data_IF_476280581940
#
_entry.id   IF_476280581940
#
_cell.length_a   1.000
_cell.length_b   1.000
_cell.length_c   1.000
_cell.angle_alpha   90.00
_cell.angle_beta   90.00
_cell.angle_gamma   90.00
#
_symmetry.space_group_name_H-M   'P 1'
#
loop_
_entity.id
_entity.type
_entity.pdbx_description
1 polymer ?
#
# COMPACT_ATOMS: atom_id res chain seq x y z
N UNK A 1 -44.95 5.56 51.35
CA UNK A 1 -43.37 6.22 51.17
C UNK A 1 -43.25 5.43 49.82
N UNK A 2 -43.28 6.89 49.25
CA UNK A 2 -42.95 7.23 47.44
C UNK A 2 -41.55 7.42 47.40
N UNK A 3 -40.85 6.16 46.54
CA UNK A 3 -39.52 6.66 46.28
C UNK A 3 -39.31 6.53 43.87
N UNK A 4 -39.05 8.21 44.50
CA UNK A 4 -38.96 8.48 42.99
C UNK A 4 -37.60 8.32 42.27
N UNK A 5 -37.51 7.26 41.55
CA UNK A 5 -36.06 7.29 41.20
C UNK A 5 -36.21 8.12 39.47
N UNK A 6 -35.51 9.21 39.88
CA UNK A 6 -34.92 10.12 39.10
C UNK A 6 -33.81 9.35 37.61
N UNK A 7 -34.21 9.00 36.72
CA UNK A 7 -33.40 8.48 34.97
C UNK A 7 -33.08 9.70 35.03
N UNK A 8 -31.06 9.94 35.00
CA UNK A 8 -30.45 10.82 34.72
C UNK A 8 -30.49 10.47 32.82
N UNK A 9 -31.40 11.03 31.98
CA UNK A 9 -30.88 10.81 30.71
C UNK A 9 -29.43 11.43 30.07
N UNK A 10 -28.38 10.46 30.18
CA UNK A 10 -27.02 10.58 29.54
C UNK A 10 -27.23 11.61 28.08
N UNK A 11 -27.05 12.13 27.65
CA UNK A 11 -27.41 12.63 26.29
C UNK A 11 -25.68 12.57 25.53
N UNK A 12 -26.29 11.76 24.63
CA UNK A 12 -25.16 11.46 23.39
C UNK A 12 -24.63 12.27 22.86
N UNK A 13 -23.33 12.70 22.76
CA UNK A 13 -22.45 13.75 22.36
C UNK A 13 -22.70 13.58 20.72
N UNK A 14 -23.63 13.27 19.93
CA UNK A 14 -24.04 13.47 18.61
C UNK A 14 -23.79 14.66 17.56
N UNK A 15 -23.81 15.67 18.57
CA UNK A 15 -23.58 16.94 18.38
C UNK A 15 -21.97 17.44 17.80
N UNK A 16 -21.53 17.25 17.87
CA UNK A 16 -19.50 17.68 17.72
C UNK A 16 -19.27 17.13 16.62
N UNK A 17 -20.12 15.78 16.48
CA UNK A 17 -19.25 15.41 14.80
C UNK A 17 -19.78 15.61 13.67
N UNK A 18 -20.89 16.34 13.76
CA UNK A 18 -21.84 16.61 12.53
C UNK A 18 -21.46 18.37 12.44
N UNK A 19 -21.18 18.97 13.51
CA UNK A 19 -20.21 20.48 13.69
C UNK A 19 -18.98 20.00 12.59
N UNK A 20 -18.32 19.16 12.74
CA UNK A 20 -16.98 19.20 12.46
C UNK A 20 -16.90 18.79 10.77
N UNK A 21 -18.12 18.26 10.60
CA UNK A 21 -18.52 17.25 8.98
C UNK A 21 -18.66 18.45 8.49
N UNK A 22 -19.41 20.05 8.67
CA UNK A 22 -20.08 20.95 8.07
C UNK A 22 -18.92 22.21 7.90
N UNK A 23 -18.17 21.78 8.81
CA UNK A 23 -17.13 23.08 8.89
C UNK A 23 -15.70 22.70 7.38
N UNK A 24 -16.38 21.19 7.44
CA UNK A 24 -14.83 20.60 6.01
C UNK A 24 -15.72 20.93 5.08
N UNK A 25 -16.82 20.88 4.80
CA UNK A 25 -17.47 20.88 3.64
C UNK A 25 -17.77 22.21 3.34
N UNK A 26 -17.59 23.41 3.73
CA UNK A 26 -17.71 24.76 3.79
C UNK A 26 -16.65 25.65 3.05
N UNK A 27 -15.21 24.38 3.43
CA UNK A 27 -14.03 24.94 3.09
C UNK A 27 -13.70 24.44 1.81
N UNK A 28 -14.64 24.14 0.54
CA UNK A 28 -14.55 23.44 -0.72
C UNK A 28 -15.27 23.92 -1.93
N UNK A 29 -15.72 25.29 -1.51
CA UNK A 29 -16.20 26.00 -2.60
C UNK A 29 -15.71 27.45 -2.41
N UNK A 30 -14.75 27.14 -3.14
CA UNK A 30 -14.22 28.60 -3.63
C UNK A 30 -13.00 28.32 -5.11
N UNK A 31 -13.69 28.85 -6.14
CA UNK A 31 -13.29 28.70 -7.72
C UNK A 31 -11.80 29.75 -7.30
N UNK A 32 -10.78 29.55 -6.91
CA UNK A 32 -9.72 30.61 -7.71
C UNK A 32 -9.36 30.53 -9.03
N UNK A 33 -9.99 31.70 -9.83
CA UNK A 33 -9.32 31.81 -11.29
C UNK A 33 -7.90 31.96 -11.10
N UNK A 34 -7.51 30.93 -12.25
CA UNK A 34 -6.03 31.16 -12.74
C UNK A 34 -5.50 32.39 -14.09
N UNK A 35 -4.69 33.24 -13.62
CA UNK A 35 -4.39 34.13 -14.24
C UNK A 35 -2.84 32.92 -15.74
N UNK A 36 -3.66 33.20 -16.77
CA UNK A 36 -2.54 32.91 -17.88
C UNK A 36 -1.36 33.79 -17.75
N UNK A 37 0.01 33.28 -17.91
CA UNK A 37 1.14 33.58 -18.95
C UNK A 37 2.16 32.93 -19.14
N UNK A 38 2.96 33.31 -20.20
CA UNK A 38 3.01 32.53 -21.50
C UNK A 38 3.78 31.67 -21.98
N UNK A 39 3.49 30.97 -22.69
CA UNK A 39 4.66 29.94 -23.43
C UNK A 39 6.30 30.69 -23.83
N UNK A 40 7.08 30.59 -23.47
CA UNK A 40 8.51 30.22 -24.18
C UNK A 40 9.14 28.87 -24.50
N UNK A 41 8.89 28.90 -25.68
CA UNK A 41 9.74 28.03 -26.04
C UNK A 41 11.12 27.97 -26.23
N UNK A 42 12.00 26.96 -25.95
CA UNK A 42 13.20 26.77 -25.96
C UNK A 42 13.49 24.96 -26.53
N UNK A 43 14.17 24.81 -27.88
CA UNK A 43 14.75 23.85 -27.98
C UNK A 43 15.37 22.72 -27.76
N UNK A 44 15.52 21.75 -27.94
CA UNK A 44 16.20 20.49 -27.40
C UNK A 44 17.49 20.62 -27.79
N UNK A 45 18.58 21.29 -26.55
CA UNK A 45 20.10 20.58 -26.65
C UNK A 45 20.26 19.33 -26.30
N UNK A 46 20.32 18.86 -27.20
CA UNK A 46 21.18 17.34 -27.45
C UNK A 46 22.82 17.15 -26.59
N UNK A 47 22.61 17.14 -25.71
CA UNK A 47 23.45 16.64 -24.73
C UNK A 47 23.88 15.40 -24.98
N UNK A 48 25.11 14.57 -24.98
CA UNK A 48 25.57 12.74 -25.66
C UNK A 48 25.58 11.85 -24.70
N UNK A 49 25.22 10.85 -24.45
CA UNK A 49 25.20 10.14 -23.74
C UNK A 49 26.25 9.50 -23.61
N UNK A 50 26.47 10.18 -22.39
CA UNK A 50 27.76 8.84 -21.48
C UNK A 50 27.33 7.95 -20.87
N UNK A 51 28.16 6.77 -21.32
CA UNK A 51 27.68 5.54 -21.50
C UNK A 51 28.91 6.09 -19.76
N UNK A 52 27.91 5.63 -18.64
CA UNK A 52 28.29 5.22 -17.43
C UNK A 52 28.40 3.53 -17.47
N UNK A 53 29.57 3.32 -17.28
CA UNK A 53 30.30 1.56 -16.77
C UNK A 53 29.04 1.15 -15.76
N UNK A 54 28.35 -0.08 -16.47
CA UNK A 54 27.74 -0.99 -15.26
C UNK A 54 28.42 -1.54 -14.72
N UNK A 55 29.28 -1.11 -13.22
CA UNK A 55 29.71 -2.05 -12.43
C UNK A 55 28.86 -2.75 -12.46
N UNK A 56 29.14 -4.10 -12.46
CA UNK A 56 28.73 -5.41 -12.16
C UNK A 56 29.05 -5.65 -10.68
N UNK A 57 28.26 -5.27 -10.03
CA UNK A 57 28.23 -5.11 -8.41
C UNK A 57 28.08 -6.85 -8.05
N UNK A 58 28.84 -7.83 -8.20
CA UNK A 58 28.55 -9.30 -7.84
C UNK A 58 27.55 -9.16 -6.78
N UNK A 59 26.81 -8.73 -6.79
CA UNK A 59 25.45 -8.96 -5.31
C UNK A 59 26.17 -10.48 -4.70
N UNK A 60 26.72 -11.09 -3.53
CA UNK A 60 26.92 -12.29 -3.56
C UNK A 60 25.62 -12.44 -2.75
N UNK A 61 24.86 -13.32 -3.70
CA UNK A 61 23.56 -13.63 -3.25
C UNK A 61 23.33 -14.48 -2.22
N UNK A 62 23.24 -13.72 -1.01
CA UNK A 62 23.19 -14.40 0.10
C UNK A 62 21.55 -15.34 0.43
N UNK A 63 20.65 -15.35 -1.01
CA UNK A 63 19.66 -15.38 -1.18
C UNK A 63 18.71 -16.56 -0.69
N UNK A 64 19.70 -17.86 -0.79
CA UNK A 64 19.70 -19.35 -0.46
C UNK A 64 18.60 -19.20 1.23
N UNK A 65 19.31 -18.53 2.21
CA UNK A 65 18.74 -18.41 3.19
C UNK A 65 17.17 -16.97 3.75
N UNK A 66 16.31 -16.87 2.49
CA UNK A 66 15.64 -16.68 2.84
C UNK A 66 14.08 -17.60 2.39
N UNK A 67 13.19 -18.05 3.42
CA UNK A 67 12.42 -19.20 3.50
C UNK A 67 10.98 -18.03 2.74
N UNK A 68 10.91 -19.21 1.50
CA UNK A 68 9.53 -18.86 0.22
C UNK A 68 8.48 -19.71 1.28
N UNK A 69 7.30 -19.22 1.04
CA UNK A 69 6.19 -20.16 1.08
C UNK A 69 5.48 -20.36 -0.57
N UNK A 70 5.13 -21.42 -0.33
CA UNK A 70 4.30 -21.98 -1.66
C UNK A 70 2.85 -22.02 -1.26
N UNK A 71 2.22 -20.91 -1.84
CA UNK A 71 0.91 -21.22 -1.44
C UNK A 71 -0.22 -20.79 -3.04
N UNK A 72 -1.50 -21.94 -2.89
CA UNK A 72 -2.41 -21.62 -3.70
C UNK A 72 -3.18 -20.33 -4.06
N UNK A 73 -3.62 -19.15 -4.73
CA UNK A 73 -4.26 -18.50 -4.32
C UNK A 73 -4.72 -17.42 -5.43
N UNK A 74 -5.98 -16.86 -5.49
CA UNK A 74 -6.20 -16.12 -6.61
C UNK A 74 -6.13 -14.78 -6.31
N UNK A 75 -6.25 -14.08 -7.42
CA UNK A 75 -6.10 -12.52 -7.63
C UNK A 75 -6.83 -11.80 -7.22
N UNK A 76 -7.24 -11.18 -6.45
CA UNK A 76 -8.51 -10.23 -6.14
C UNK A 76 -8.46 -8.73 -6.73
N UNK A 77 -7.34 -8.23 -5.82
CA UNK A 77 -7.10 -6.60 -6.73
C UNK A 77 -5.98 -6.52 -6.83
N UNK A 78 -5.37 -6.00 -8.55
CA UNK A 78 -4.56 -5.69 -8.85
C UNK A 78 -4.13 -6.11 -10.22
N UNK A 79 -2.86 -6.12 -10.84
CA UNK A 79 -2.53 -6.44 -12.18
C UNK A 79 -2.12 -8.15 -12.72
N UNK A 80 -1.74 -8.52 -11.46
CA UNK A 80 -1.19 -9.32 -11.53
C UNK A 80 -0.16 -10.12 -11.24
N UNK A 81 0.44 -11.38 -10.88
CA UNK A 81 2.07 -11.19 -9.77
C UNK A 81 3.04 -12.48 -10.78
N UNK A 82 4.17 -11.95 -10.13
CA UNK A 82 4.97 -12.69 -10.78
C UNK A 82 5.85 -13.79 -10.01
N UNK A 83 6.79 -14.40 -10.64
CA UNK A 83 6.60 -16.03 -9.58
C UNK A 83 6.97 -15.59 -7.79
N UNK A 84 7.54 -14.60 -7.78
CA UNK A 84 8.15 -14.24 -6.47
C UNK A 84 7.52 -12.86 -6.04
N UNK A 85 6.76 -12.90 -4.95
CA UNK A 85 6.04 -11.84 -4.37
C UNK A 85 6.53 -11.24 -2.66
N UNK A 86 6.47 -10.37 -2.13
CA UNK A 86 6.42 -9.95 -1.19
C UNK A 86 5.38 -9.73 -0.24
N UNK A 87 5.10 -10.34 0.84
CA UNK A 87 3.67 -10.25 1.24
C UNK A 87 4.06 -9.35 2.41
N UNK A 88 3.20 -8.27 2.96
CA UNK A 88 3.42 -7.31 4.22
C UNK A 88 2.38 -7.74 5.36
N UNK A 89 1.34 -8.03 4.98
CA UNK A 89 0.29 -8.67 5.99
C UNK A 89 -0.47 -9.28 5.17
N UNK A 90 -2.00 -9.78 5.73
CA UNK A 90 -2.62 -11.20 5.91
C UNK A 90 -4.12 -11.39 6.42
N UNK A 91 -4.97 -11.04 6.32
CA UNK A 91 -5.99 -10.23 7.12
C UNK A 91 -7.38 -11.71 7.07
N UNK A 92 -8.13 -11.62 7.87
CA UNK A 92 -9.24 -12.90 7.36
C UNK A 92 -10.66 -11.69 6.64
N UNK A 93 -10.54 -10.50 7.23
CA UNK A 93 -10.94 -9.25 6.22
C UNK A 93 -10.81 -9.01 5.13
N UNK A 94 -11.52 -8.71 4.47
CA UNK A 94 -10.77 -7.95 3.16
C UNK A 94 -11.10 -6.71 3.19
N UNK A 95 -11.83 -5.69 3.71
CA UNK A 95 -11.51 -4.33 3.81
C UNK A 95 -10.57 -4.15 4.95
N UNK A 96 -9.95 -4.84 5.62
CA UNK A 96 -8.48 -4.28 6.71
C UNK A 96 -7.26 -4.90 5.31
N UNK A 97 -7.78 -5.44 4.35
CA UNK A 97 -6.66 -6.05 2.85
C UNK A 97 -6.82 -4.86 2.35
N UNK A 98 -7.20 -4.06 1.84
CA UNK A 98 -8.23 -2.97 0.94
C UNK A 98 -7.55 -2.08 2.10
N UNK A 99 -7.40 -1.55 3.16
CA UNK A 99 -6.96 -0.66 4.17
C UNK A 99 -5.42 -0.44 3.64
N UNK A 100 -4.59 -1.60 4.15
CA UNK A 100 -3.16 -1.72 4.28
C UNK A 100 -2.61 -1.58 2.65
N UNK A 101 -3.49 -2.03 1.58
CA UNK A 101 -3.15 -1.64 0.06
C UNK A 101 -3.40 -0.26 -0.37
N UNK A 102 -4.12 0.34 0.19
CA UNK A 102 -4.25 1.88 -0.10
C UNK A 102 -3.58 2.52 0.08
N UNK A 103 -2.78 2.01 1.68
CA UNK A 103 -1.28 2.94 2.31
C UNK A 103 -0.71 2.72 1.27
N UNK A 104 -0.35 1.35 1.21
CA UNK A 104 0.71 0.84 0.64
C UNK A 104 0.99 1.54 -0.64
N UNK A 105 -0.29 1.86 -1.30
CA UNK A 105 -0.42 2.54 -3.15
C UNK A 105 -0.04 4.07 -2.52
N UNK A 106 -0.39 4.57 -1.89
CA UNK A 106 -0.12 6.09 -1.18
C UNK A 106 1.37 6.36 -1.18
N UNK A 107 1.96 5.15 -0.29
CA UNK A 107 3.69 5.24 -0.49
C UNK A 107 4.64 4.64 -1.62
N UNK A 108 3.51 4.45 -3.08
CA UNK A 108 3.92 4.54 -4.40
C UNK A 108 4.37 3.10 -4.83
N UNK A 109 3.94 1.83 -3.33
CA UNK A 109 4.14 0.53 -4.40
C UNK A 109 3.17 0.22 -4.82
N UNK A 110 3.41 -0.95 -5.93
CA UNK A 110 2.08 -1.57 -6.86
C UNK A 110 1.58 -2.46 -6.20
N UNK A 111 0.83 -2.01 -4.65
CA UNK A 111 0.48 -3.16 -4.11
C UNK A 111 -1.07 -3.59 -4.57
N UNK A 112 -0.66 -5.06 -4.52
CA UNK A 112 -1.98 -6.34 -4.64
C UNK A 112 -2.91 -6.80 -3.48
N UNK A 113 -4.16 -7.47 -3.80
CA UNK A 113 -4.36 -8.60 -2.86
C UNK A 113 -4.86 -9.66 -3.79
N UNK A 114 -4.14 -10.87 -3.07
CA UNK A 114 -4.34 -12.34 -3.26
C UNK A 114 -5.41 -13.11 -2.32
N UNK A 115 -6.07 -13.61 -2.73
CA UNK A 115 -7.01 -14.21 -1.89
C UNK A 115 -6.62 -16.46 -1.78
N UNK A 116 -6.43 -16.42 -0.20
CA UNK A 116 -5.57 -17.82 0.08
C UNK A 116 -6.96 -18.51 0.27
N UNK A 117 -7.44 -19.23 -0.55
CA UNK A 117 -9.09 -20.45 -0.36
C UNK A 117 -8.66 -21.42 1.21
N UNK A 118 -7.34 -21.90 0.73
CA UNK A 118 -7.08 -22.88 1.78
C UNK A 118 -7.11 -22.27 3.47
N UNK A 119 -6.79 -21.34 3.52
CA UNK A 119 -6.69 -20.68 4.87
C UNK A 119 -7.74 -19.44 5.22
N UNK A 120 -8.32 -19.22 4.12
CA UNK A 120 -9.42 -17.95 4.32
C UNK A 120 -8.65 -16.71 4.47
N UNK A 121 -7.54 -16.18 3.83
CA UNK A 121 -6.86 -15.32 4.01
C UNK A 121 -6.63 -14.20 2.96
N UNK A 122 -6.72 -13.19 3.29
CA UNK A 122 -6.70 -12.06 1.91
C UNK A 122 -4.65 -11.81 2.43
N UNK A 123 -4.30 -11.95 1.19
CA UNK A 123 -2.61 -11.28 1.65
C UNK A 123 -2.29 -10.41 0.77
N UNK A 124 -1.65 -9.71 1.33
CA UNK A 124 -1.61 -7.94 0.92
C UNK A 124 0.09 -8.08 0.19
N UNK A 125 0.15 -8.19 -0.93
CA UNK A 125 1.53 -8.17 -1.58
C UNK A 125 2.13 -6.92 -2.16
N UNK A 126 3.04 -6.22 -1.34
CA UNK A 126 3.81 -5.17 -1.56
C UNK A 126 4.55 -4.69 -2.97
N UNK A 127 4.65 -6.02 -3.34
CA UNK A 127 6.04 -5.77 -5.14
C UNK A 127 5.95 -7.27 -5.25
N UNK A 128 6.19 -7.63 -6.47
CA UNK A 128 6.17 -8.57 -7.25
C UNK A 128 7.62 -8.94 -8.25
N UNK A 129 7.81 -9.75 -8.40
CA UNK A 129 9.68 -10.40 -9.16
C UNK A 129 9.56 -11.73 -9.81
N UNK A 130 10.02 -11.38 -11.12
CA UNK A 130 10.47 -12.89 -11.31
C UNK A 130 11.58 -13.83 -10.99
N UNK A 131 12.73 -13.16 -10.42
CA UNK A 131 13.29 -14.04 -9.53
C UNK A 131 13.49 -13.64 -7.84
N UNK A 132 14.12 -14.46 -7.13
CA UNK A 132 13.63 -14.87 -5.56
C UNK A 132 14.81 -13.53 -4.89
N UNK A 133 15.55 -13.52 -5.72
CA UNK A 133 16.56 -12.68 -5.35
C UNK A 133 16.33 -11.00 -4.76
N UNK A 134 15.73 -10.46 -6.60
CA UNK A 134 14.84 -9.50 -6.37
C UNK A 134 13.99 -8.92 -5.17
N UNK A 135 13.13 -10.22 -4.94
CA UNK A 135 11.85 -10.25 -3.96
C UNK A 135 12.68 -10.28 -2.76
N UNK A 136 13.79 -10.84 -1.93
CA UNK A 136 14.65 -11.09 -1.04
C UNK A 136 15.03 -9.70 -0.82
N UNK A 137 16.00 -8.66 -1.67
CA UNK A 137 16.30 -7.34 -1.50
C UNK A 137 15.28 -6.57 -0.99
N UNK A 138 14.20 -6.50 -2.04
CA UNK A 138 13.06 -5.91 -1.90
C UNK A 138 11.92 -5.99 -0.49
N UNK A 139 11.83 -7.14 -0.01
CA UNK A 139 11.17 -7.81 1.29
C UNK A 139 12.32 -7.35 2.59
N UNK A 140 14.09 -7.62 2.65
CA UNK A 140 14.59 -6.85 3.43
C UNK A 140 14.74 -5.35 3.92
N UNK A 141 14.27 -4.52 2.46
CA UNK A 141 13.93 -2.62 2.75
C UNK A 141 12.77 -2.75 3.10
N UNK A 142 11.54 -3.45 3.34
CA UNK A 142 10.35 -3.53 3.29
C UNK A 142 10.23 -3.78 5.28
N UNK A 143 11.32 -5.07 5.90
CA UNK A 143 10.90 -5.41 6.89
C UNK A 143 11.11 -4.41 7.91
N UNK A 144 11.89 -2.97 7.69
CA UNK A 144 11.62 -2.28 8.57
C UNK A 144 10.45 -1.19 9.09
N UNK A 145 9.88 -1.25 8.08
CA UNK A 145 8.12 -0.90 8.28
C UNK A 145 7.05 -2.08 8.13
N UNK A 146 7.65 -3.52 8.00
CA UNK A 146 6.69 -3.95 8.10
C UNK A 146 7.03 -5.43 8.48
N UNK A 147 7.55 -5.35 9.72
CA UNK A 147 8.64 -6.71 10.60
C UNK A 147 8.01 -8.38 10.13
N UNK A 148 6.54 -8.43 9.52
CA UNK A 148 6.17 -9.75 9.45
C UNK A 148 6.70 -9.55 7.66
N UNK A 149 7.33 -9.27 6.63
CA UNK A 149 7.10 -9.40 5.58
C UNK A 149 7.77 -10.73 5.15
N UNK A 150 7.29 -11.10 4.32
CA UNK A 150 7.86 -12.73 3.68
C UNK A 150 7.78 -13.10 2.43
N UNK A 151 8.06 -14.17 1.45
CA UNK A 151 8.12 -14.06 0.66
C UNK A 151 7.29 -15.16 -0.18
N UNK A 152 6.26 -14.64 -0.60
CA UNK A 152 5.33 -15.74 -1.12
C UNK A 152 5.83 -16.33 -3.02
N UNK A 153 5.93 -17.50 -3.28
CA UNK A 153 6.00 -18.11 -4.55
C UNK A 153 4.39 -18.40 -5.14
N UNK A 154 4.49 -18.19 -6.40
CA UNK A 154 3.33 -18.43 -7.23
C UNK A 154 3.19 -20.38 -7.63
N UNK A 155 2.36 -21.40 -7.15
CA UNK A 155 2.60 -22.37 -7.40
C UNK A 155 1.64 -22.73 -8.71
#
# INVERSE_FOLDING_TARGET
>A
LCAVLAFTSCKSSESAYKKAYEKAQAKQEQPAEQPVAPVQEEVPVVAPLVEQPVTETTVVDNTDNVAVRSENFTLVDGSGLNNFSVVVGSFGVKANAEGLQSQLKAAGHNAQIVFNSDRNLYRVVAATFATKGEAAQSRDQLIGQYPGAWLLYKK
#
